data_IF_342294097658
#
_entry.id   IF_342294097658
#
_cell.length_a   1.000
_cell.length_b   1.000
_cell.length_c   1.000
_cell.angle_alpha   90.00
_cell.angle_beta   90.00
_cell.angle_gamma   90.00
#
_symmetry.space_group_name_H-M   'P 1'
#
loop_
_entity.id
_entity.type
_entity.pdbx_description
1 polymer ?
#
# COMPACT_ATOMS: atom_id res chain seq x y z
N UNK A 1 1.76 6.87 69.24
CA UNK A 1 0.73 7.45 68.17
C UNK A 1 1.64 8.56 67.78
N UNK A 2 2.56 8.32 67.01
CA UNK A 2 3.15 9.67 66.51
C UNK A 2 2.46 10.50 65.46
N UNK A 3 1.93 11.47 66.10
CA UNK A 3 1.02 12.29 65.78
C UNK A 3 2.50 13.54 64.63
N UNK A 4 2.31 13.58 63.17
CA UNK A 4 2.87 14.43 62.42
C UNK A 4 2.17 15.55 62.54
N UNK A 5 3.75 16.84 62.73
CA UNK A 5 2.68 18.49 63.54
C UNK A 5 2.75 19.15 61.87
N UNK A 6 1.21 19.11 62.26
CA UNK A 6 0.46 20.01 60.98
C UNK A 6 0.80 20.56 59.57
N UNK A 7 1.67 21.75 60.34
CA UNK A 7 2.55 22.35 59.25
C UNK A 7 4.08 21.65 58.71
N UNK A 8 4.01 20.27 58.64
CA UNK A 8 4.62 19.68 58.29
C UNK A 8 3.64 19.05 57.13
N UNK A 9 2.39 18.52 57.34
CA UNK A 9 1.48 17.92 56.69
C UNK A 9 1.07 19.11 55.17
N UNK A 10 1.13 19.96 55.93
CA UNK A 10 0.16 21.28 54.60
C UNK A 10 1.25 21.69 53.70
N UNK A 11 3.05 21.33 54.18
CA UNK A 11 3.79 21.64 53.46
C UNK A 11 3.73 20.86 52.35
N UNK A 12 4.07 19.14 52.70
CA UNK A 12 4.25 17.99 52.01
C UNK A 12 2.84 18.24 50.88
N UNK A 13 2.02 18.18 51.41
CA UNK A 13 0.13 18.44 50.67
C UNK A 13 0.37 19.85 49.35
N UNK A 14 1.31 20.51 49.79
CA UNK A 14 1.14 22.09 49.14
C UNK A 14 2.29 21.65 47.92
N UNK A 15 3.36 21.16 48.62
CA UNK A 15 4.64 20.61 47.61
C UNK A 15 3.85 19.58 46.61
N UNK A 16 3.08 18.72 46.76
CA UNK A 16 2.38 17.66 45.94
C UNK A 16 1.45 18.42 44.58
N UNK A 17 0.58 19.40 45.50
CA UNK A 17 -0.18 20.09 44.73
C UNK A 17 0.43 21.19 43.22
N UNK A 18 1.87 21.55 44.14
CA UNK A 18 2.13 22.19 43.15
C UNK A 18 3.11 21.54 42.07
N UNK A 19 3.77 20.10 42.12
CA UNK A 19 4.06 19.16 41.49
C UNK A 19 3.19 18.72 40.67
N UNK A 20 1.96 18.13 41.22
CA UNK A 20 0.87 17.98 40.33
C UNK A 20 0.34 18.93 39.24
N UNK A 21 0.37 20.27 39.68
CA UNK A 21 0.14 21.56 38.47
C UNK A 21 1.49 21.56 37.79
N UNK A 22 2.53 21.37 37.67
CA UNK A 22 3.40 21.63 36.95
C UNK A 22 3.39 20.46 36.21
N UNK A 23 3.28 19.37 36.45
CA UNK A 23 2.93 18.17 35.58
C UNK A 23 2.04 18.08 34.73
N UNK A 24 0.76 18.70 35.22
CA UNK A 24 -0.33 18.81 34.48
C UNK A 24 0.10 19.84 32.91
N UNK A 25 0.63 21.13 33.27
CA UNK A 25 1.22 21.75 32.66
C UNK A 25 2.05 21.56 31.45
N UNK A 26 2.68 20.84 32.06
CA UNK A 26 4.10 20.37 31.13
C UNK A 26 2.79 19.38 30.04
N UNK A 27 2.08 18.51 30.47
CA UNK A 27 1.13 17.57 29.75
C UNK A 27 0.31 18.02 28.96
N UNK A 28 -0.21 20.22 29.37
CA UNK A 28 -0.53 20.38 28.56
C UNK A 28 -0.18 21.07 27.22
N UNK A 29 1.52 21.36 27.30
CA UNK A 29 1.74 21.88 26.29
C UNK A 29 2.43 20.59 25.55
N UNK A 30 2.14 19.29 25.41
CA UNK A 30 2.60 18.15 24.24
C UNK A 30 1.73 18.55 23.34
N UNK A 31 2.59 18.12 22.30
CA UNK A 31 2.57 18.56 20.73
C UNK A 31 1.09 17.41 20.30
N UNK A 32 0.42 17.72 19.47
CA UNK A 32 -0.40 16.80 18.98
C UNK A 32 0.35 15.53 18.20
N UNK A 33 -0.13 14.87 17.58
CA UNK A 33 0.30 13.92 16.31
C UNK A 33 0.15 14.46 15.27
N UNK A 34 1.15 14.73 13.99
CA UNK A 34 1.18 14.47 13.21
C UNK A 34 0.58 13.57 12.37
N UNK A 35 -0.46 13.80 11.55
CA UNK A 35 -1.18 12.60 10.87
C UNK A 35 -1.22 12.65 9.37
N UNK A 36 -0.95 12.24 8.44
CA UNK A 36 -0.93 12.18 6.79
C UNK A 36 -2.16 11.36 6.72
N UNK A 37 -3.12 10.95 6.32
CA UNK A 37 -4.45 10.50 5.85
C UNK A 37 -4.03 10.24 4.25
N UNK A 38 -3.96 9.09 3.54
CA UNK A 38 -3.67 9.14 2.08
C UNK A 38 -5.05 7.82 1.75
N UNK A 39 -5.95 8.55 1.15
CA UNK A 39 -7.23 7.77 0.47
C UNK A 39 -7.40 7.64 -1.31
N UNK A 40 -8.08 6.91 -1.73
CA UNK A 40 -8.17 7.05 -2.95
C UNK A 40 -9.60 7.56 -3.09
N UNK A 41 -10.01 8.28 -4.70
CA UNK A 41 -10.97 8.95 -4.99
C UNK A 41 -12.59 8.44 -4.68
N UNK A 42 -12.63 6.90 -3.58
CA UNK A 42 -13.73 6.49 -3.46
C UNK A 42 -13.51 7.19 -1.38
N UNK A 43 -12.50 7.15 -1.25
CA UNK A 43 -11.85 7.66 0.20
C UNK A 43 -11.65 5.94 0.92
N UNK A 44 -11.45 5.21 -0.02
CA UNK A 44 -10.62 3.92 0.45
C UNK A 44 -8.77 4.23 1.12
N UNK A 45 -9.02 3.60 2.14
CA UNK A 45 -7.19 3.94 2.43
C UNK A 45 -6.39 3.19 1.26
N UNK A 46 -5.51 4.06 0.89
CA UNK A 46 -4.38 3.30 0.70
C UNK A 46 -3.12 3.10 1.61
N UNK A 47 -2.23 1.81 1.27
CA UNK A 47 -1.86 1.15 2.15
C UNK A 47 -0.27 1.18 1.47
N UNK A 48 0.80 1.55 2.23
CA UNK A 48 1.90 1.70 1.49
C UNK A 48 2.51 2.86 0.46
N UNK A 49 1.38 4.11 0.60
CA UNK A 49 1.75 5.10 0.26
C UNK A 49 2.77 5.76 1.06
N UNK A 50 4.05 6.16 0.37
CA UNK A 50 5.28 6.73 1.34
C UNK A 50 4.98 8.58 1.08
N UNK A 51 5.16 8.61 2.67
CA UNK A 51 5.12 10.15 2.99
C UNK A 51 6.63 10.44 3.55
N UNK A 52 6.52 12.15 3.28
CA UNK A 52 7.74 12.75 3.56
C UNK A 52 7.16 13.92 4.67
N UNK A 53 7.19 13.82 5.54
CA UNK A 53 6.87 15.75 6.40
C UNK A 53 8.23 15.82 6.86
N UNK A 54 8.50 17.36 6.30
CA UNK A 54 9.57 18.22 6.77
C UNK A 54 9.03 19.63 7.35
N UNK A 55 9.65 19.30 8.58
CA UNK A 55 9.32 20.51 10.09
C UNK A 55 9.81 21.38 10.06
N UNK A 56 9.79 22.54 11.28
CA UNK A 56 10.79 23.43 12.04
C UNK A 56 12.31 23.32 11.98
N UNK A 57 12.87 23.96 11.68
CA UNK A 57 14.40 23.46 12.11
C UNK A 57 14.99 22.56 10.77
N UNK A 58 14.25 22.44 10.03
CA UNK A 58 14.88 20.84 9.12
C UNK A 58 14.56 19.74 9.03
N UNK A 59 14.09 19.07 10.08
CA UNK A 59 13.42 18.22 10.80
C UNK A 59 12.97 17.20 9.50
N UNK A 60 13.04 15.93 9.33
CA UNK A 60 12.73 15.22 8.14
C UNK A 60 11.92 14.07 9.05
N UNK A 61 10.61 13.32 8.24
CA UNK A 61 9.90 12.06 9.13
C UNK A 61 9.79 11.77 7.44
N UNK A 62 9.86 10.05 7.66
CA UNK A 62 9.43 9.25 6.50
C UNK A 62 8.93 8.49 7.21
N UNK A 63 7.86 7.72 6.32
CA UNK A 63 6.76 6.60 6.62
C UNK A 63 6.27 6.15 4.94
N UNK A 64 5.37 5.18 5.89
CA UNK A 64 4.77 4.31 4.91
C UNK A 64 3.50 4.52 5.25
N UNK A 65 2.33 4.32 4.64
CA UNK A 65 1.16 4.06 5.24
C UNK A 65 0.54 2.96 5.52
N UNK A 66 -0.08 2.89 7.00
CA UNK A 66 -0.82 1.57 7.81
C UNK A 66 -1.93 1.34 6.44
N UNK A 67 -2.65 0.44 7.00
CA UNK A 67 -4.29 -0.21 6.33
C UNK A 67 -4.83 0.05 6.57
N UNK A 68 -5.18 1.56 7.19
CA UNK A 68 -6.07 2.92 7.22
C UNK A 68 -5.21 3.73 6.48
N UNK A 69 -4.60 3.71 5.73
CA UNK A 69 -4.04 4.84 5.25
C UNK A 69 -3.82 5.75 5.79
N UNK A 70 -2.58 5.99 7.05
CA UNK A 70 -2.07 6.65 7.97
C UNK A 70 -1.15 6.57 7.92
N UNK A 71 0.02 7.66 7.99
CA UNK A 71 1.43 7.73 8.48
C UNK A 71 1.22 9.15 9.70
N UNK A 72 1.69 8.27 11.25
CA UNK A 72 1.51 9.25 12.19
C UNK A 72 3.14 9.09 12.98
N UNK A 73 3.33 10.66 13.46
CA UNK A 73 4.29 10.76 14.51
C UNK A 73 3.95 11.53 15.52
N UNK A 74 3.78 11.05 16.64
CA UNK A 74 4.03 11.50 17.80
C UNK A 74 5.04 12.63 18.40
N UNK A 75 4.45 13.33 19.46
CA UNK A 75 5.77 14.31 19.61
C UNK A 75 6.65 15.37 18.65
N UNK A 76 6.15 15.56 18.18
CA UNK A 76 6.67 16.98 16.72
C UNK A 76 6.70 18.23 17.45
N UNK A 77 7.66 18.74 16.74
CA UNK A 77 8.32 20.65 17.04
C UNK A 77 6.49 20.73 16.61
N UNK A 78 6.06 21.46 17.48
CA UNK A 78 4.98 22.54 16.89
C UNK A 78 5.55 23.58 15.82
N UNK A 79 4.25 24.04 15.42
CA UNK A 79 4.70 24.36 13.99
C UNK A 79 4.42 24.45 12.75
N UNK A 80 4.56 24.88 11.52
CA UNK A 80 3.99 24.35 10.24
C UNK A 80 4.91 22.96 9.90
N UNK A 81 4.49 22.40 9.51
CA UNK A 81 5.25 21.02 8.47
C UNK A 81 4.65 20.90 7.18
N UNK A 82 5.44 20.77 6.21
CA UNK A 82 4.96 20.54 4.74
C UNK A 82 5.50 18.65 4.87
N UNK A 83 4.32 18.13 4.22
CA UNK A 83 4.09 16.91 3.63
C UNK A 83 4.02 16.74 2.36
N UNK A 84 5.04 15.47 1.64
CA UNK A 84 4.67 14.98 0.14
C UNK A 84 3.98 13.30 0.62
N UNK A 85 3.02 13.37 -0.09
CA UNK A 85 2.73 11.76 -0.29
C UNK A 85 2.92 11.55 -1.77
N UNK A 86 3.43 10.22 -1.55
CA UNK A 86 3.22 9.67 -3.14
C UNK A 86 2.80 8.18 -3.01
N UNK A 87 1.96 7.94 -4.21
CA UNK A 87 1.60 6.95 -3.88
C UNK A 87 1.97 5.57 -4.38
N UNK A 88 1.49 3.90 -3.84
CA UNK A 88 2.09 3.22 -4.85
C UNK A 88 2.09 3.51 -6.35
N UNK A 89 2.74 2.90 -7.26
CA UNK A 89 3.31 2.78 -8.43
C UNK A 89 2.25 2.50 -9.18
N UNK A 90 0.73 2.42 -8.85
CA UNK A 90 -0.45 1.48 -9.61
C UNK A 90 -1.12 2.63 -9.59
N UNK A 91 -1.24 3.98 -9.22
CA UNK A 91 -2.39 4.98 -9.11
C UNK A 91 -1.87 5.76 -10.05
N UNK A 92 -2.59 6.65 -10.35
CA UNK A 92 -2.82 7.89 -11.46
C UNK A 92 -2.20 9.12 -11.21
N UNK A 93 -2.23 9.79 -9.86
CA UNK A 93 -2.00 10.48 -9.73
C UNK A 93 0.10 11.11 -9.39
N UNK A 94 0.54 12.13 -9.34
CA UNK A 94 1.79 12.30 -8.97
C UNK A 94 1.73 12.52 -7.95
N UNK A 95 3.23 12.92 -7.39
CA UNK A 95 2.97 13.01 -5.24
C UNK A 95 2.36 14.55 -5.42
N UNK A 96 1.50 14.41 -4.05
CA UNK A 96 0.90 15.18 -3.80
C UNK A 96 1.34 15.81 -2.34
N UNK A 97 1.63 17.10 -2.25
CA UNK A 97 2.06 18.34 -1.51
C UNK A 97 1.08 18.72 -0.79
N UNK A 98 1.32 19.19 0.73
CA UNK A 98 0.37 19.53 1.52
C UNK A 98 0.80 20.18 2.94
N UNK A 99 0.34 20.80 3.73
CA UNK A 99 1.16 21.38 4.87
C UNK A 99 -0.35 21.19 5.92
N UNK A 100 0.44 21.27 7.12
CA UNK A 100 -0.13 20.37 8.39
C UNK A 100 0.94 21.53 9.44
N UNK A 101 -0.42 22.34 10.69
CA UNK A 101 0.16 22.56 11.66
C UNK A 101 -0.23 22.31 13.08
N UNK A 102 1.12 21.45 13.64
CA UNK A 102 1.14 21.00 14.81
C UNK A 102 0.60 21.65 15.65
N UNK A 103 -0.33 21.57 16.65
CA UNK A 103 -0.18 22.47 18.05
C UNK A 103 -0.55 21.39 19.40
N UNK A 104 -0.46 22.31 20.45
CA UNK A 104 -0.43 21.18 21.63
C UNK A 104 -1.81 20.72 21.61
N UNK A 105 -1.55 19.46 21.85
CA UNK A 105 -2.97 18.47 22.18
C UNK A 105 -3.97 18.06 20.85
N UNK A 106 -3.51 19.34 19.31
CA UNK A 106 -4.78 18.88 18.83
C UNK A 106 -4.09 17.62 17.56
N UNK A 107 -4.51 16.89 16.72
CA UNK A 107 -4.11 16.47 15.73
C UNK A 107 -3.81 17.69 14.63
N UNK A 108 -2.98 17.22 14.06
CA UNK A 108 -2.61 18.30 12.47
C UNK A 108 -2.71 17.06 11.91
N UNK A 109 -3.59 17.23 11.35
CA UNK A 109 -3.77 16.34 9.57
C UNK A 109 -4.18 17.07 8.33
N UNK A 110 -3.42 16.26 7.25
CA UNK A 110 -3.85 16.41 6.31
C UNK A 110 -3.60 15.14 5.46
N UNK A 111 -4.70 15.27 4.59
CA UNK A 111 -5.52 14.48 3.55
C UNK A 111 -4.56 14.40 2.30
N UNK A 112 -4.25 13.39 1.89
CA UNK A 112 -3.78 13.46 0.35
C UNK A 112 -5.43 12.23 -0.52
N UNK A 113 -5.38 12.80 -1.44
CA UNK A 113 -5.97 11.89 -2.25
C UNK A 113 -5.63 11.56 -3.67
N UNK A 114 -5.54 10.17 -4.07
CA UNK A 114 -5.09 9.59 -5.44
C UNK A 114 -6.12 9.09 -5.89
N UNK A 115 -6.22 9.22 -7.42
CA UNK A 115 -7.44 8.14 -8.51
C UNK A 115 -7.17 7.15 -8.30
N UNK A 116 -7.65 6.17 -8.23
CA UNK A 116 -7.34 4.71 -7.99
C UNK A 116 -7.05 4.38 -10.04
N UNK A 117 -6.10 3.07 -9.44
CA UNK A 117 -5.80 2.65 -10.78
C UNK A 117 -7.13 2.13 -11.40
N UNK A 118 -7.08 1.89 -13.00
CA UNK A 118 -7.60 0.76 -13.63
C UNK A 118 -6.94 -0.77 -13.43
N UNK A 119 -8.48 -1.62 -13.32
CA UNK A 119 -7.83 -3.05 -13.34
C UNK A 119 -8.08 -3.96 -14.67
N UNK A 120 -7.67 -4.84 -14.99
CA UNK A 120 -7.94 -6.09 -15.68
C UNK A 120 -8.38 -6.78 -14.82
N UNK A 121 -9.62 -7.55 -15.06
CA UNK A 121 -9.83 -8.73 -14.60
C UNK A 121 -9.98 -9.89 -15.60
N UNK A 122 -8.74 -10.30 -15.52
CA UNK A 122 -8.15 -11.83 -16.20
C UNK A 122 -8.80 -12.95 -16.15
N UNK A 123 -9.71 -13.95 -17.09
CA UNK A 123 -10.14 -14.87 -17.20
C UNK A 123 -9.30 -16.11 -17.97
N UNK A 124 -8.54 -17.10 -17.46
CA UNK A 124 -7.87 -17.92 -18.26
C UNK A 124 -8.97 -19.39 -18.52
N UNK A 125 -8.81 -19.92 -19.90
CA UNK A 125 -10.05 -20.12 -20.11
C UNK A 125 -9.38 -22.08 -20.50
N UNK A 126 -9.74 -22.60 -19.37
CA UNK A 126 -8.56 -24.26 -19.31
C UNK A 126 -9.37 -24.70 -20.78
N UNK A 127 -8.01 -25.50 -21.86
CA UNK A 127 -8.55 -25.74 -22.97
C UNK A 127 -8.99 -27.45 -22.64
N UNK A 128 -10.21 -27.89 -23.41
CA UNK A 128 -10.45 -29.74 -23.02
C UNK A 128 -10.01 -30.40 -23.06
N UNK A 129 -9.55 -30.68 -21.84
CA UNK A 129 -8.95 -32.42 -21.23
C UNK A 129 -7.76 -32.15 -20.66
N UNK A 130 -7.45 -30.82 -20.44
CA UNK A 130 -6.38 -30.09 -20.05
C UNK A 130 -6.44 -30.51 -18.72
N UNK A 131 -5.28 -30.85 -17.92
CA UNK A 131 -5.04 -31.22 -16.40
C UNK A 131 -4.94 -29.66 -15.34
N UNK A 132 -6.01 -29.67 -14.66
CA UNK A 132 -5.81 -28.04 -13.65
C UNK A 132 -4.52 -27.71 -13.17
N UNK A 133 -4.28 -26.43 -13.11
CA UNK A 133 -3.22 -25.62 -13.20
C UNK A 133 -3.24 -24.33 -12.14
N UNK A 134 -2.62 -23.96 -11.48
CA UNK A 134 -2.52 -22.17 -10.98
C UNK A 134 -1.48 -21.84 -11.94
N UNK A 135 -2.08 -21.22 -13.00
CA UNK A 135 -1.24 -20.98 -13.44
C UNK A 135 -1.02 -19.67 -13.43
N UNK A 136 0.24 -18.42 -13.97
CA UNK A 136 0.50 -16.83 -13.42
C UNK A 136 0.45 -16.43 -15.04
N UNK A 137 -0.65 -14.88 -14.50
CA UNK A 137 -1.01 -14.43 -15.29
C UNK A 137 0.05 -12.78 -15.03
N UNK A 138 1.02 -12.05 -16.41
CA UNK A 138 1.26 -11.14 -15.94
C UNK A 138 1.03 -10.16 -16.93
N UNK A 139 1.23 -8.89 -16.66
CA UNK A 139 1.06 -7.81 -17.64
C UNK A 139 2.38 -7.26 -17.97
N UNK A 140 2.72 -6.76 -19.07
CA UNK A 140 3.80 -5.88 -19.73
C UNK A 140 3.11 -4.75 -19.85
N UNK A 141 3.38 -3.46 -19.44
CA UNK A 141 2.97 -1.75 -20.08
C UNK A 141 4.25 -0.99 -20.85
N UNK A 142 3.41 -0.27 -21.58
CA UNK A 142 4.56 0.32 -21.88
C UNK A 142 4.98 1.44 -20.62
N UNK A 143 6.29 1.96 -20.47
CA UNK A 143 7.18 1.85 -19.53
C UNK A 143 8.15 1.28 -18.79
N UNK A 144 7.77 -0.38 -19.26
CA UNK A 144 8.65 -1.91 -18.71
C UNK A 144 8.09 -2.12 -17.17
N UNK A 145 7.17 -1.68 -16.76
CA UNK A 145 6.56 -1.65 -15.25
C UNK A 145 5.53 -3.25 -15.84
N UNK A 146 5.69 -4.71 -14.55
CA UNK A 146 5.54 -5.44 -14.87
C UNK A 146 4.87 -5.89 -13.76
N UNK A 147 3.50 -6.19 -13.80
CA UNK A 147 2.62 -7.02 -13.04
C UNK A 147 2.52 -8.51 -12.74
N UNK A 148 2.79 -9.12 -11.79
CA UNK A 148 2.13 -10.81 -11.97
C UNK A 148 1.41 -10.81 -10.84
N UNK A 149 -0.13 -11.89 -11.30
CA UNK A 149 -1.16 -12.38 -10.62
C UNK A 149 -1.32 -13.48 -10.61
N UNK A 150 -1.33 -14.42 -9.87
CA UNK A 150 -1.81 -16.00 -9.68
C UNK A 150 -3.18 -16.35 -10.22
N UNK A 151 -3.88 -16.55 -11.65
CA UNK A 151 -4.95 -17.67 -11.68
C UNK A 151 -5.44 -18.58 -10.90
N UNK A 152 -6.38 -18.56 -9.76
CA UNK A 152 -6.94 -19.50 -8.81
C UNK A 152 -7.35 -21.10 -9.95
N UNK A 153 -7.18 -22.09 -9.27
CA UNK A 153 -7.08 -23.17 -9.59
C UNK A 153 -8.60 -24.02 -10.00
N UNK A 154 -9.40 -23.62 -9.21
CA UNK A 154 -10.58 -23.45 -9.86
C UNK A 154 -11.06 -21.84 -10.13
N UNK A 155 -11.83 -21.37 -11.20
CA UNK A 155 -12.37 -20.43 -12.36
C UNK A 155 -11.56 -19.99 -12.53
N UNK A 156 -9.81 -19.75 -12.72
CA UNK A 156 -8.96 -19.45 -13.75
C UNK A 156 -8.57 -18.10 -13.59
N UNK A 157 -9.14 -17.13 -12.59
CA UNK A 157 -9.44 -15.53 -12.60
C UNK A 157 -8.21 -14.85 -11.78
N UNK A 158 -7.71 -13.74 -12.25
CA UNK A 158 -6.98 -12.83 -11.68
C UNK A 158 -7.37 -11.71 -11.57
N UNK A 159 -6.42 -10.37 -10.94
CA UNK A 159 -6.60 -9.28 -11.27
C UNK A 159 -5.73 -8.63 -11.13
N UNK A 160 -5.37 -8.16 -12.06
CA UNK A 160 -4.11 -7.00 -12.28
C UNK A 160 -4.26 -5.23 -12.14
N UNK A 161 -3.21 -4.40 -11.98
CA UNK A 161 -3.61 -2.91 -11.92
C UNK A 161 -3.04 -2.55 -13.10
N UNK A 162 -3.54 -1.57 -13.95
CA UNK A 162 -2.92 -1.02 -15.20
C UNK A 162 -3.17 0.73 -14.34
N UNK A 163 -1.47 0.77 -14.84
CA UNK A 163 -0.77 1.79 -14.28
C UNK A 163 -1.16 3.08 -15.19
N UNK A 164 -0.83 4.18 -14.13
CA UNK A 164 -1.40 5.86 -15.61
C UNK A 164 -1.12 5.98 -16.57
N UNK A 165 -1.92 6.20 -17.40
CA UNK A 165 -1.46 6.11 -18.88
C UNK A 165 -1.06 5.33 -20.08
N UNK A 166 -0.57 4.12 -19.14
CA UNK A 166 0.20 2.80 -19.47
C UNK A 166 -1.18 2.44 -20.64
N UNK A 167 -0.67 1.73 -21.70
CA UNK A 167 -1.03 0.86 -22.85
C UNK A 167 -0.39 -0.88 -22.42
N UNK A 168 -0.97 -1.92 -21.54
CA UNK A 168 -0.65 -3.38 -21.24
C UNK A 168 -1.21 -4.16 -22.30
N UNK A 169 -0.05 -5.50 -22.21
CA UNK A 169 -0.39 -6.43 -22.62
C UNK A 169 -0.65 -7.77 -21.70
N UNK A 170 -1.52 -8.32 -21.75
CA UNK A 170 -1.38 -9.45 -20.24
C UNK A 170 -1.64 -10.79 -20.99
N UNK A 171 -0.84 -11.60 -20.36
CA UNK A 171 -0.55 -13.24 -21.29
C UNK A 171 -0.11 -13.80 -20.38
N UNK A 172 0.20 -15.43 -20.38
CA UNK A 172 0.94 -16.50 -19.55
C UNK A 172 2.33 -16.55 -19.47
N UNK A 173 2.86 -16.80 -18.45
CA UNK A 173 3.81 -16.47 -17.90
C UNK A 173 4.14 -18.12 -17.41
N UNK A 174 5.34 -18.59 -17.18
CA UNK A 174 5.44 -20.04 -16.38
C UNK A 174 6.09 -19.26 -15.14
N UNK A 175 5.51 -20.12 -14.26
CA UNK A 175 6.07 -19.55 -12.79
C UNK A 175 7.15 -20.28 -12.34
N UNK A 176 7.75 -19.46 -12.26
CA UNK A 176 9.28 -19.13 -11.62
C UNK A 176 9.61 -19.11 -10.23
N UNK A 177 7.83 -19.20 -9.31
CA UNK A 177 7.97 -19.16 -8.01
C UNK A 177 8.12 -20.13 -7.29
N UNK A 178 9.44 -19.71 -6.15
CA UNK A 178 8.97 -20.79 -4.93
C UNK A 178 7.93 -21.27 -4.78
N UNK A 179 7.63 -22.44 -4.55
CA UNK A 179 6.01 -23.00 -4.05
C UNK A 179 5.71 -22.42 -2.50
N UNK A 180 6.46 -21.44 -1.70
CA UNK A 180 6.25 -21.02 -0.60
C UNK A 180 5.67 -19.68 -0.73
N UNK A 181 6.49 -19.08 -1.83
CA UNK A 181 6.45 -17.31 -1.50
C UNK A 181 5.02 -16.68 -2.70
N UNK A 182 4.60 -15.98 -1.40
CA UNK A 182 3.06 -15.22 -1.94
C UNK A 182 3.85 -13.82 -2.81
N UNK A 183 3.83 -13.66 -4.07
CA UNK A 183 4.76 -12.34 -4.45
C UNK A 183 5.08 -12.74 -6.28
N UNK A 184 5.11 -11.65 -7.05
CA UNK A 184 5.96 -11.70 -8.45
C UNK A 184 7.10 -12.27 -8.01
N UNK A 185 7.72 -13.23 -9.63
CA UNK A 185 8.57 -13.22 -10.03
C UNK A 185 9.50 -12.52 -10.64
N UNK A 186 10.79 -11.66 -10.30
CA UNK A 186 11.43 -11.06 -11.10
C UNK A 186 11.81 -10.84 -12.60
N UNK A 187 11.72 -11.74 -12.84
CA UNK A 187 12.82 -12.48 -14.12
C UNK A 187 11.91 -13.07 -14.95
N UNK A 188 10.93 -13.94 -14.63
CA UNK A 188 9.54 -14.88 -16.13
C UNK A 188 9.36 -13.30 -17.34
N UNK A 189 10.12 -12.74 -18.06
CA UNK A 189 9.54 -12.13 -19.27
C UNK A 189 8.70 -12.72 -19.75
N UNK A 190 7.19 -12.38 -19.85
CA UNK A 190 6.38 -12.37 -21.18
C UNK A 190 7.01 -11.70 -21.82
N UNK A 191 6.90 -12.78 -23.63
CA UNK A 191 7.23 -12.86 -24.88
C UNK A 191 5.74 -12.55 -25.26
N UNK A 192 5.14 -11.88 -25.35
CA UNK A 192 3.80 -11.95 -26.93
C UNK A 192 3.83 -12.34 -27.80
N UNK A 193 5.09 -12.02 -28.39
CA UNK A 193 5.48 -12.67 -29.54
C UNK A 193 5.30 -14.12 -29.39
N UNK A 194 5.61 -14.94 -28.58
CA UNK A 194 5.87 -16.38 -28.59
C UNK A 194 4.50 -16.68 -27.55
N UNK A 195 4.22 -16.14 -26.91
CA UNK A 195 3.20 -16.75 -25.36
C UNK A 195 1.56 -16.08 -25.65
N UNK A 196 0.65 -16.83 -25.22
CA UNK A 196 -1.03 -15.98 -25.81
C UNK A 196 -1.02 -14.65 -24.82
N UNK A 197 -0.94 -13.91 -25.51
CA UNK A 197 -1.36 -12.52 -24.72
C UNK A 197 -3.02 -11.83 -25.62
N UNK A 198 -3.01 -11.07 -24.73
CA UNK A 198 -4.23 -10.05 -24.93
C UNK A 198 -4.13 -9.18 -25.99
N UNK A 199 -5.42 -8.84 -27.12
CA UNK A 199 -4.67 -7.32 -27.17
C UNK A 199 -4.28 -6.14 -26.61
N UNK A 200 -4.06 -5.37 -26.74
CA UNK A 200 -3.11 -4.49 -26.15
C UNK A 200 -4.68 -3.93 -25.26
N UNK A 201 -4.45 -3.34 -23.90
CA UNK A 201 -5.60 -2.71 -22.91
C UNK A 201 -5.42 -1.53 -22.50
N UNK A 202 -6.10 -0.47 -22.27
CA UNK A 202 -5.70 0.69 -21.16
C UNK A 202 -7.32 0.95 -20.52
N UNK A 203 -6.99 1.15 -19.41
CA UNK A 203 -8.41 1.32 -18.39
C UNK A 203 -7.96 2.50 -17.86
N UNK A 204 -9.24 3.38 -17.59
CA UNK A 204 -9.73 4.87 -17.03
C UNK A 204 -9.78 4.78 -15.59
N UNK A 205 -9.78 5.86 -14.71
CA UNK A 205 -10.00 6.06 -13.22
C UNK A 205 -11.07 4.95 -12.56
N UNK A 206 -10.42 3.85 -12.14
CA UNK A 206 -11.42 3.16 -11.70
C UNK A 206 -12.40 1.85 -12.06
N UNK A 207 -11.79 1.55 -14.02
CA UNK A 207 -12.39 1.30 -14.73
C UNK A 207 -12.07 -0.33 -14.28
N UNK A 208 -12.67 -1.17 -14.98
CA UNK A 208 -12.92 -2.56 -15.09
C UNK A 208 -12.50 -2.79 -16.27
N UNK A 209 -11.39 -3.84 -16.92
CA UNK A 209 -11.37 -4.22 -18.17
C UNK A 209 -11.41 -5.95 -18.16
N UNK A 210 -12.38 -6.17 -18.62
CA UNK A 210 -12.41 -8.02 -18.58
C UNK A 210 -11.20 -8.55 -20.28
N UNK A 211 -10.43 -9.38 -19.61
CA UNK A 211 -9.63 -10.09 -20.37
C UNK A 211 -9.71 -11.22 -20.27
N UNK A 212 -9.99 -11.97 -21.63
CA UNK A 212 -10.26 -13.58 -21.38
C UNK A 212 -8.87 -14.43 -22.17
N UNK A 213 -7.82 -15.10 -21.44
CA UNK A 213 -7.28 -15.86 -22.68
C UNK A 213 -6.91 -16.97 -22.73
N UNK A 214 -7.31 -17.38 -24.21
CA UNK A 214 -7.80 -18.86 -24.37
C UNK A 214 -6.28 -19.35 -24.98
N UNK A 215 -5.60 -20.17 -23.64
CA UNK A 215 -4.43 -20.74 -24.39
C UNK A 215 -4.41 -21.94 -24.96
N UNK A 216 -3.56 -22.52 -26.18
CA UNK A 216 -3.73 -24.08 -26.91
C UNK A 216 -3.47 -25.28 -25.33
N UNK A 217 -3.74 -26.09 -25.83
CA UNK A 217 -3.51 -27.64 -25.25
C UNK A 217 -1.64 -27.09 -24.79
N UNK A 218 -0.69 -26.76 -25.69
CA UNK A 218 0.52 -26.74 -25.99
C UNK A 218 1.09 -25.62 -24.46
N UNK A 219 0.14 -24.59 -24.94
CA UNK A 219 0.84 -23.43 -24.56
C UNK A 219 0.40 -23.47 -22.55
N UNK A 220 -0.61 -24.00 -22.22
CA UNK A 220 -1.25 -24.67 -21.05
C UNK A 220 -0.31 -25.42 -20.51
N UNK A 221 0.44 -26.74 -21.47
CA UNK A 221 1.26 -27.57 -20.79
C UNK A 221 2.65 -26.82 -20.48
N UNK A 222 3.11 -25.73 -20.73
CA UNK A 222 4.18 -24.91 -20.82
C UNK A 222 4.21 -23.94 -19.93
N UNK A 223 2.89 -23.49 -19.60
CA UNK A 223 2.87 -22.03 -18.57
C UNK A 223 2.47 -22.93 -17.24
N UNK A 224 2.06 -24.64 -17.09
CA UNK A 224 1.74 -25.10 -15.80
C UNK A 224 3.01 -25.16 -14.74
N UNK A 225 2.79 -25.26 -13.89
CA UNK A 225 3.72 -25.10 -12.46
C UNK A 225 4.25 -26.38 -12.54
N UNK A 226 5.71 -27.17 -12.56
CA UNK A 226 6.06 -28.62 -12.47
C UNK A 226 5.23 -28.92 -11.28
N UNK A 227 4.95 -30.54 -11.38
CA UNK A 227 3.77 -31.09 -10.65
C UNK A 227 4.92 -31.36 -8.90
N UNK A 228 4.07 -30.85 -8.14
CA UNK A 228 5.04 -30.86 -6.71
C UNK A 228 5.79 -32.27 -6.26
N UNK A 229 6.77 -32.09 -6.26
CA UNK A 229 7.82 -33.30 -5.24
C UNK A 229 6.79 -34.11 -4.27
N UNK A 230 6.81 -35.33 -4.73
CA UNK A 230 6.21 -36.23 -4.04
C UNK A 230 6.56 -36.36 -2.40
N UNK A 231 7.27 -35.54 -1.65
CA UNK A 231 7.92 -35.42 -0.62
C UNK A 231 8.62 -33.91 -0.58
N UNK A 232 8.94 -33.36 1.07
CA UNK A 232 9.54 -32.07 1.37
C UNK A 232 11.21 -32.20 1.52
#
# INVERSE_FOLDING_TARGET
>A
MSRVPGWLEGTVVGAVFVLIAVILWLVMQNPGPLVVQVFDDLRHPVIDARVKCVGPGGKEFVGLTDVFGEAKWPGLAKGAWRCEALPPPRFFRNPQEGYATVIARKPATWVAVFERPGRAAVEVVRPKGAVRAALAVRAVCDGGDTWEARAGVLDGRATLWIPHGARCRVGLVRPELPRTAPGPVTDSKLSCDTAPCSPEISASVGEQVDVTLRPTPEQWAQARPPPEPDSP
#
